data_IF_065599065125
#
_entry.id   IF_065599065125
#
_cell.length_a   1.000
_cell.length_b   1.000
_cell.length_c   1.000
_cell.angle_alpha   90.00
_cell.angle_beta   90.00
_cell.angle_gamma   90.00
#
_symmetry.space_group_name_H-M   'P 1'
#
loop_
_entity.id
_entity.type
_entity.pdbx_description
1 polymer ?
#
# COMPACT_ATOMS: atom_id res chain seq x y z
N UNK A 1 8.29 -4.39 -15.92
CA UNK A 1 7.44 -4.49 -16.85
C UNK A 1 6.46 -5.45 -16.67
N UNK A 2 5.44 -5.26 -16.57
CA UNK A 2 4.14 -6.42 -16.20
C UNK A 2 4.07 -7.47 -17.98
N UNK A 3 5.14 -7.87 -18.29
CA UNK A 3 5.45 -8.61 -19.42
C UNK A 3 3.97 -10.07 -18.99
N UNK A 4 3.57 -9.84 -20.12
CA UNK A 4 2.23 -10.89 -19.87
C UNK A 4 1.28 -11.08 -19.11
N UNK A 5 0.70 -9.87 -18.60
CA UNK A 5 -0.31 -9.82 -17.25
C UNK A 5 -1.56 -9.00 -18.52
N UNK A 6 -2.40 -9.65 -18.38
CA UNK A 6 -4.16 -8.69 -18.02
C UNK A 6 -4.23 -7.84 -17.31
N UNK A 7 -4.70 -6.50 -17.81
CA UNK A 7 -4.63 -5.09 -16.92
C UNK A 7 -5.66 -5.04 -16.96
N UNK A 8 -7.06 -4.96 -16.00
CA UNK A 8 -8.30 -4.04 -16.09
C UNK A 8 -8.27 -2.98 -15.16
N UNK A 9 -8.92 -2.18 -15.57
CA UNK A 9 -8.92 -0.63 -15.11
C UNK A 9 -10.36 0.38 -15.72
N UNK A 10 -10.96 0.02 -14.17
CA UNK A 10 -12.35 0.34 -14.07
C UNK A 10 -12.47 1.77 -13.28
N UNK A 11 -13.52 2.52 -13.43
CA UNK A 11 -14.10 3.90 -12.48
C UNK A 11 -14.79 3.25 -11.37
N UNK A 12 -14.36 3.47 -10.17
CA UNK A 12 -14.60 2.88 -8.81
C UNK A 12 -16.16 3.28 -8.86
N UNK A 13 -16.70 2.23 -8.88
CA UNK A 13 -18.39 2.08 -8.35
C UNK A 13 -18.73 1.08 -7.13
N UNK A 14 -19.01 2.06 -6.17
CA UNK A 14 -19.11 1.09 -5.13
C UNK A 14 -20.14 -0.17 -4.91
N UNK A 15 -21.29 -0.14 -5.62
CA UNK A 15 -22.50 -0.84 -6.25
C UNK A 15 -21.78 -2.38 -6.76
N UNK A 16 -20.69 -1.82 -8.00
CA UNK A 16 -20.23 -2.96 -9.21
C UNK A 16 -19.01 -3.18 -8.55
N UNK A 17 -18.47 -2.36 -7.39
CA UNK A 17 -16.69 -3.51 -6.95
C UNK A 17 -16.84 -5.22 -6.54
N UNK A 18 -17.64 -5.20 -5.63
CA UNK A 18 -17.56 -6.41 -4.81
C UNK A 18 -18.08 -7.57 -6.12
N UNK A 19 -18.95 -7.37 -7.11
CA UNK A 19 -19.61 -7.67 -7.99
C UNK A 19 -18.32 -8.33 -9.20
N UNK A 20 -17.76 -7.11 -9.82
CA UNK A 20 -16.22 -6.76 -11.01
C UNK A 20 -15.43 -7.79 -10.06
N UNK A 21 -15.15 -7.67 -8.52
CA UNK A 21 -14.07 -8.22 -7.95
C UNK A 21 -14.29 -10.26 -7.95
N UNK A 22 -15.32 -10.99 -7.68
CA UNK A 22 -15.93 -11.92 -7.95
C UNK A 22 -15.52 -12.61 -9.34
N UNK A 23 -16.25 -11.78 -10.46
CA UNK A 23 -16.21 -11.67 -11.57
C UNK A 23 -14.80 -12.32 -12.49
N UNK A 24 -13.96 -11.32 -12.08
CA UNK A 24 -12.40 -11.26 -12.85
C UNK A 24 -11.55 -12.39 -11.92
N UNK A 25 -11.57 -12.07 -10.36
CA UNK A 25 -10.74 -13.14 -9.40
C UNK A 25 -9.50 -12.74 -9.92
N UNK A 26 -8.63 -11.65 -9.38
CA UNK A 26 -7.73 -11.12 -9.97
C UNK A 26 -6.56 -11.86 -9.26
N UNK A 27 -5.55 -12.25 -9.83
CA UNK A 27 -4.23 -12.74 -9.09
C UNK A 27 -3.67 -11.61 -8.32
N UNK A 28 -3.77 -10.36 -8.71
CA UNK A 28 -3.48 -8.95 -8.29
C UNK A 28 -4.61 -8.02 -8.15
N UNK A 29 -4.57 -7.12 -7.05
CA UNK A 29 -5.52 -5.77 -7.07
C UNK A 29 -5.10 -5.07 -6.43
N UNK A 30 -5.55 -3.28 -6.39
CA UNK A 30 -4.80 -2.70 -5.30
C UNK A 30 -5.90 -2.11 -4.74
N UNK A 31 -6.31 -2.08 -3.48
CA UNK A 31 -7.48 -1.64 -2.59
C UNK A 31 -6.53 -0.66 -1.95
N UNK A 32 -7.28 0.83 -2.07
CA UNK A 32 -6.70 1.77 -1.45
C UNK A 32 -7.01 1.50 -0.08
N UNK A 33 -6.83 2.50 1.14
CA UNK A 33 -7.46 2.58 2.11
C UNK A 33 -8.40 2.78 2.62
N UNK A 34 -9.09 4.52 1.77
CA UNK A 34 -10.08 4.60 1.48
C UNK A 34 -11.57 4.26 0.62
N UNK A 35 -11.19 3.03 -0.16
CA UNK A 35 -11.84 2.15 -1.16
C UNK A 35 -12.36 1.02 0.24
N UNK A 36 -11.02 0.52 0.74
CA UNK A 36 -11.04 -0.37 1.60
C UNK A 36 -12.43 -0.08 3.17
N UNK A 37 -12.37 1.43 3.22
CA UNK A 37 -13.19 2.31 4.48
C UNK A 37 -14.77 2.45 3.89
N UNK A 38 -14.44 2.16 2.59
CA UNK A 38 -16.09 2.48 2.37
C UNK A 38 -16.91 0.78 2.20
N UNK A 39 -15.74 0.02 1.05
CA UNK A 39 -16.39 -1.47 1.06
C UNK A 39 -16.00 -2.35 2.52
N UNK A 40 -15.38 -1.92 3.34
CA UNK A 40 -15.45 -3.01 4.42
C UNK A 40 -16.83 -2.83 5.22
N UNK A 41 -17.83 -1.82 5.58
CA UNK A 41 -18.83 -1.65 5.99
C UNK A 41 -19.91 -2.62 4.90
N UNK A 42 -20.15 -2.96 3.74
CA UNK A 42 -21.27 -3.49 3.43
C UNK A 42 -20.96 -4.70 3.68
N UNK A 43 -22.27 -5.51 3.73
CA UNK A 43 -22.31 -7.25 4.15
C UNK A 43 -21.84 -8.33 3.10
N UNK A 44 -21.86 -7.22 1.65
CA UNK A 44 -20.83 -8.62 0.78
C UNK A 44 -19.34 -8.26 0.84
N UNK A 45 -18.68 -7.69 1.33
CA UNK A 45 -17.53 -7.44 2.01
C UNK A 45 -16.97 -8.87 2.46
N UNK A 46 -17.41 -9.19 3.92
CA UNK A 46 -17.25 -10.40 4.48
C UNK A 46 -17.53 -11.82 3.81
N UNK A 47 -17.85 -12.08 2.48
CA UNK A 47 -18.32 -13.00 1.33
C UNK A 47 -17.21 -12.80 0.51
N UNK A 48 -15.93 -11.84 0.25
CA UNK A 48 -14.93 -11.91 -0.62
C UNK A 48 -14.37 -13.05 -0.56
N UNK A 49 -13.89 -13.59 -1.49
CA UNK A 49 -12.79 -14.94 -1.46
C UNK A 49 -11.07 -14.19 -2.24
N UNK A 50 -10.51 -13.58 -1.67
CA UNK A 50 -9.24 -12.89 -1.86
C UNK A 50 -8.01 -14.60 -2.22
N UNK A 51 -8.08 -15.73 -1.84
CA UNK A 51 -7.47 -17.05 -1.79
C UNK A 51 -6.40 -16.65 -2.83
N UNK A 52 -4.93 -16.56 -2.57
CA UNK A 52 -3.98 -16.39 -3.74
C UNK A 52 -4.34 -15.09 -4.19
N UNK A 53 -4.88 -13.95 -4.52
CA UNK A 53 -4.83 -12.81 -4.28
C UNK A 53 -3.80 -12.01 -3.81
N UNK A 54 -2.74 -11.00 -4.13
CA UNK A 54 -2.12 -10.20 -3.43
C UNK A 54 -2.34 -8.96 -3.27
N UNK A 55 -2.98 -8.14 -2.35
CA UNK A 55 -4.05 -6.84 -2.45
C UNK A 55 -2.78 -6.16 -2.08
N UNK A 56 -2.26 -5.02 -3.20
CA UNK A 56 -1.84 -3.61 -2.94
C UNK A 56 -2.30 -2.69 -2.41
N UNK A 57 -1.93 -1.94 -1.34
CA UNK A 57 -2.50 -1.12 -0.32
C UNK A 57 -1.42 -0.15 -0.06
N UNK A 58 -1.94 1.09 -0.34
CA UNK A 58 -1.04 2.58 -0.17
C UNK A 58 -1.57 3.56 -0.66
N UNK A 59 -0.51 4.62 -0.87
CA UNK A 59 -1.28 6.20 -1.46
C UNK A 59 -2.08 6.91 -0.29
N UNK A 60 -2.31 5.91 1.06
CA UNK A 60 -2.91 6.97 2.28
C UNK A 60 -2.62 5.90 3.67
N UNK A 61 -2.64 6.34 4.35
CA UNK A 61 -2.13 5.70 5.63
C UNK A 61 -3.04 4.18 5.80
N UNK A 62 -2.30 3.41 5.72
CA UNK A 62 -2.54 1.86 6.15
C UNK A 62 -2.78 1.34 8.04
N UNK A 63 -4.04 0.80 8.01
CA UNK A 63 -3.85 0.65 9.33
C UNK A 63 -3.94 -0.73 9.80
N UNK A 64 -3.47 -1.56 10.40
CA UNK A 64 -3.17 -3.04 11.18
C UNK A 64 -4.61 -3.64 10.97
N UNK A 65 -5.70 -3.17 11.24
CA UNK A 65 -6.88 -3.89 10.60
C UNK A 65 -8.01 -4.16 9.65
N UNK A 66 -7.05 -3.09 8.26
CA UNK A 66 -6.98 -3.46 7.11
C UNK A 66 -5.99 -4.52 6.47
N UNK A 67 -4.79 -4.59 7.21
CA UNK A 67 -3.77 -5.89 6.92
C UNK A 67 -4.77 -6.76 7.17
N UNK A 68 -5.12 -7.11 8.60
CA UNK A 68 -5.89 -8.14 9.09
C UNK A 68 -7.16 -8.39 8.37
N UNK A 69 -7.84 -8.01 8.08
CA UNK A 69 -9.09 -7.93 7.30
C UNK A 69 -8.45 -8.35 5.91
N UNK A 70 -7.32 -8.26 4.89
CA UNK A 70 -7.43 -8.69 3.55
C UNK A 70 -7.02 -10.33 4.12
N UNK A 71 -6.06 -10.69 5.07
CA UNK A 71 -5.53 -11.86 5.66
C UNK A 71 -6.87 -12.91 5.82
N UNK A 72 -7.80 -12.20 6.65
CA UNK A 72 -9.12 -12.54 6.83
C UNK A 72 -9.71 -13.63 5.73
N UNK A 73 -9.59 -12.29 4.60
CA UNK A 73 -10.77 -13.03 3.46
C UNK A 73 -9.38 -13.98 2.54
N UNK A 74 -8.25 -14.18 3.12
CA UNK A 74 -7.68 -15.40 2.18
C UNK A 74 -6.47 -14.44 1.60
N UNK A 75 -6.58 -13.00 1.58
CA UNK A 75 -5.20 -12.89 0.70
C UNK A 75 -4.20 -12.27 1.00
N UNK A 76 -3.37 -11.66 0.32
CA UNK A 76 -1.46 -11.47 1.04
C UNK A 76 -1.62 -10.40 0.60
N UNK A 77 -1.49 -9.34 1.85
CA UNK A 77 -1.57 -8.04 1.93
C UNK A 77 0.01 -7.70 1.75
N UNK A 78 -0.02 -6.62 0.81
CA UNK A 78 0.96 -5.90 0.39
C UNK A 78 0.91 -4.50 0.71
N UNK A 79 1.10 -4.06 1.88
CA UNK A 79 1.40 -2.26 2.39
C UNK A 79 2.84 -1.79 1.65
N UNK A 80 2.19 -0.80 0.66
CA UNK A 80 2.98 0.04 0.09
C UNK A 80 3.10 1.75 0.51
N UNK A 81 4.86 2.08 0.33
CA UNK A 81 5.27 3.56 0.66
C UNK A 81 5.67 4.07 -0.63
N UNK A 82 5.51 4.85 -0.34
CA UNK A 82 5.76 5.79 -1.81
C UNK A 82 5.17 7.22 -2.49
N UNK A 83 5.32 7.70 -3.46
CA UNK A 83 4.84 9.24 -3.78
C UNK A 83 5.27 9.32 -5.18
N UNK A 84 4.85 10.56 -5.60
CA UNK A 84 5.50 11.24 -7.29
C UNK A 84 6.41 11.40 -7.29
N UNK A 85 6.95 11.84 -6.32
CA UNK A 85 8.42 12.37 -6.54
C UNK A 85 10.00 11.46 -6.44
N UNK A 86 9.50 10.55 -6.31
CA UNK A 86 10.08 8.95 -6.08
C UNK A 86 9.57 8.06 -6.47
N UNK A 87 9.83 6.81 -7.37
CA UNK A 87 9.49 5.83 -7.69
C UNK A 87 7.96 5.42 -6.93
N UNK A 88 6.79 5.32 -7.43
CA UNK A 88 5.19 5.03 -6.32
C UNK A 88 5.39 4.03 -5.24
N UNK A 89 6.48 2.86 -5.10
CA UNK A 89 6.34 1.68 -4.65
C UNK A 89 7.99 1.78 -3.97
N UNK A 90 8.96 2.91 -3.07
CA UNK A 90 9.74 2.85 -2.65
C UNK A 90 10.31 1.61 -1.30
N UNK A 91 9.49 0.72 -0.91
CA UNK A 91 8.93 0.08 0.11
C UNK A 91 7.94 -0.53 0.46
N UNK A 92 7.70 -2.02 0.79
CA UNK A 92 6.71 -2.26 0.72
C UNK A 92 6.95 -3.70 2.26
N UNK A 93 5.50 -3.89 3.07
CA UNK A 93 5.54 -4.35 4.14
C UNK A 93 4.73 -5.48 4.11
N UNK A 94 4.37 -6.54 5.12
CA UNK A 94 3.14 -7.22 5.36
C UNK A 94 2.32 -6.29 6.78
N UNK A 95 2.82 -5.45 6.82
CA UNK A 95 2.44 -5.37 8.56
C UNK A 95 1.78 -3.52 8.47
N UNK A 96 0.76 -2.77 8.83
CA UNK A 96 1.13 -1.54 9.07
C UNK A 96 2.07 -0.81 10.25
N UNK A 97 2.36 -1.54 10.92
CA UNK A 97 3.43 -1.15 12.04
C UNK A 97 4.79 -0.14 11.72
N UNK A 98 5.18 -1.28 10.80
CA UNK A 98 6.19 -0.18 9.83
C UNK A 98 6.23 -0.17 8.34
N UNK A 99 7.68 0.49 8.07
CA UNK A 99 7.45 0.75 6.29
C UNK A 99 8.47 -0.48 5.19
N UNK A 100 8.61 -1.24 6.50
CA UNK A 100 9.52 -2.99 5.70
C UNK A 100 10.56 -2.78 4.97
N UNK A 101 10.21 -3.21 3.96
CA UNK A 101 11.68 -3.59 2.82
C UNK A 101 11.66 -2.16 2.19
N UNK A 102 12.79 -1.50 2.32
CA UNK A 102 13.44 -0.54 1.19
C UNK A 102 14.04 -1.31 -0.13
N UNK A 103 13.59 -0.79 -1.24
CA UNK A 103 14.12 -0.98 -2.57
C UNK A 103 15.87 -0.80 -2.55
N UNK A 104 16.66 -1.27 -2.95
CA UNK A 104 17.91 -1.14 -3.52
C UNK A 104 18.41 0.01 -3.91
N UNK A 105 17.56 0.49 -4.51
CA UNK A 105 17.43 1.75 -5.48
C UNK A 105 17.03 2.49 -5.09
N UNK A 106 16.75 2.74 -3.73
CA UNK A 106 16.27 4.07 -2.74
C UNK A 106 17.24 4.40 -1.71
N UNK A 107 17.96 5.52 -1.81
CA UNK A 107 18.76 6.08 -0.95
C UNK A 107 17.89 6.98 0.34
N UNK A 108 17.59 6.68 1.29
CA UNK A 108 17.01 7.29 2.46
C UNK A 108 17.68 7.54 3.82
N UNK A 109 17.20 8.36 4.29
CA UNK A 109 17.62 9.43 5.25
C UNK A 109 16.61 9.53 6.55
N UNK A 110 17.23 10.22 7.41
CA UNK A 110 15.98 10.46 8.44
C UNK A 110 16.81 11.72 8.91
N UNK A 111 15.90 13.49 8.92
CA UNK A 111 16.37 14.17 9.54
C UNK A 111 15.57 14.94 10.48
N UNK A 112 15.64 15.41 11.51
CA UNK A 112 14.60 16.16 12.31
C UNK A 112 13.33 15.10 12.44
N UNK A 113 13.47 13.90 12.49
CA UNK A 113 12.25 12.73 12.53
C UNK A 113 11.40 13.09 10.91
N UNK A 114 11.84 13.58 9.95
CA UNK A 114 11.40 13.34 8.75
C UNK A 114 12.14 12.67 7.95
N UNK A 115 11.64 11.64 7.00
CA UNK A 115 11.69 10.53 6.26
C UNK A 115 12.52 11.43 4.96
N UNK A 116 13.12 11.48 4.63
CA UNK A 116 13.90 11.97 3.21
C UNK A 116 14.87 11.15 2.25
N UNK A 117 14.11 11.49 1.01
CA UNK A 117 14.65 9.93 -0.15
C UNK A 117 14.95 10.85 -1.38
N UNK A 118 15.80 9.50 -2.07
CA UNK A 118 15.88 9.85 -3.20
C UNK A 118 15.51 8.32 -4.43
N UNK A 119 15.23 8.26 -5.45
CA UNK A 119 15.77 7.29 -5.86
C UNK A 119 17.10 7.31 -6.44
N UNK A 120 17.97 6.81 -6.81
CA UNK A 120 19.65 6.43 -6.62
C UNK A 120 19.79 7.32 -8.18
N UNK A 121 19.20 7.36 -8.86
CA UNK A 121 19.55 8.09 -10.61
C UNK A 121 18.68 9.38 -10.90
N UNK A 122 18.21 9.86 -9.12
CA UNK A 122 17.91 11.42 -9.04
C UNK A 122 18.36 12.16 -8.04
N UNK A 123 18.88 13.28 -8.85
CA UNK A 123 19.87 14.35 -8.20
C UNK A 123 19.75 14.88 -7.02
N UNK A 124 18.42 15.42 -6.78
CA UNK A 124 17.84 15.96 -5.40
C UNK A 124 16.98 14.94 -4.60
N UNK A 125 16.92 15.12 -3.37
CA UNK A 125 16.59 14.52 -2.43
C UNK A 125 14.89 15.01 -2.19
N UNK A 126 13.68 14.73 -2.03
CA UNK A 126 12.89 14.35 -1.64
C UNK A 126 12.49 14.36 -0.33
N UNK A 127 11.86 15.45 -0.06
CA UNK A 127 11.45 15.65 1.80
C UNK A 127 10.02 15.17 1.78
N UNK A 128 9.93 13.86 2.16
CA UNK A 128 8.33 13.72 2.08
C UNK A 128 7.52 14.24 3.43
N UNK A 129 7.98 15.50 3.99
CA UNK A 129 7.08 15.98 5.09
C UNK A 129 6.20 14.72 6.26
N UNK A 130 6.87 13.12 5.66
CA UNK A 130 6.57 11.79 6.55
C UNK A 130 7.19 12.08 8.13
N UNK A 131 6.33 12.07 9.08
CA UNK A 131 6.75 11.80 10.38
C UNK A 131 7.21 10.53 11.03
N UNK A 132 8.41 10.24 10.95
CA UNK A 132 9.16 9.00 11.36
C UNK A 132 9.92 8.33 12.26
N UNK A 133 9.34 7.13 12.88
CA UNK A 133 10.96 6.85 14.11
C UNK A 133 11.37 5.72 13.88
N UNK A 134 12.49 5.57 14.14
CA UNK A 134 13.46 4.07 14.19
C UNK A 134 12.98 3.51 15.65
N UNK A 135 12.67 2.18 15.42
CA UNK A 135 12.27 1.17 16.21
C UNK A 135 12.85 0.28 16.12
N UNK A 136 13.89 -0.40 16.72
CA UNK A 136 14.42 -1.88 16.31
C UNK A 136 14.82 -2.01 14.91
N UNK A 137 15.44 -1.00 14.34
CA UNK A 137 16.19 -0.93 12.98
C UNK A 137 14.87 -0.98 11.88
N UNK A 138 13.34 -0.94 12.10
CA UNK A 138 12.27 -0.41 11.51
C UNK A 138 11.97 1.02 11.48
N UNK A 139 11.53 1.39 10.05
CA UNK A 139 10.58 2.67 10.30
C UNK A 139 9.12 2.88 10.60
N UNK A 140 8.80 3.18 11.72
CA UNK A 140 7.56 3.47 11.89
C UNK A 140 6.68 5.16 11.18
N UNK A 141 6.02 5.13 10.93
CA UNK A 141 5.39 5.85 10.06
C UNK A 141 4.11 6.75 11.26
N UNK A 142 4.67 7.73 11.50
CA UNK A 142 3.51 8.78 12.56
C UNK A 142 2.32 9.22 12.42
N UNK A 143 3.08 10.12 11.01
CA UNK A 143 2.05 10.97 10.38
C UNK A 143 2.56 11.98 9.60
N UNK A 144 2.23 12.74 9.02
CA UNK A 144 2.31 14.41 8.08
C UNK A 144 2.93 15.51 9.60
N UNK A 145 4.07 15.97 8.94
CA UNK A 145 3.98 17.36 9.20
C UNK A 145 3.36 18.69 8.75
N UNK A 146 1.97 19.10 8.80
CA UNK A 146 1.47 20.22 8.12
C UNK A 146 2.20 21.03 7.97
#
# INVERSE_FOLDING_TARGET
MLTGAEIIIENFNPNNYIKRLKEIKPDSTIIIPRVWNIMSKRKEWNNIDLTGCKVVMGSDFVSQAQIDNIKELGGTPIHSYGSSEVPPMVCISDTADHLGTFSKKVDYKIEDNILIMKWQSQDKWWYSNDKVKEVNGNIQLLGRKL
#
